data_IF_718480276276
#
_entry.id   IF_718480276276
#
_cell.length_a   1.000
_cell.length_b   1.000
_cell.length_c   1.000
_cell.angle_alpha   90.00
_cell.angle_beta   90.00
_cell.angle_gamma   90.00
#
_symmetry.space_group_name_H-M   'P 1'
#
loop_
_entity.id
_entity.type
_entity.pdbx_description
1 polymer ?
#
# COMPACT_ATOMS: atom_id res chain seq x y z
N UNK A 1 5.18 -4.00 -24.65
CA UNK A 1 3.79 -4.13 -23.16
C UNK A 1 3.99 -3.69 -22.02
N UNK A 2 3.63 -2.58 -21.62
CA UNK A 2 3.65 -1.89 -20.64
C UNK A 2 2.97 -1.72 -19.14
N UNK A 3 3.26 -2.17 -18.43
CA UNK A 3 2.46 -2.78 -17.23
C UNK A 3 2.83 -1.39 -16.16
N UNK A 4 1.57 -0.47 -16.00
CA UNK A 4 1.89 0.68 -14.83
C UNK A 4 1.27 -0.10 -13.48
N UNK A 5 2.55 -0.28 -12.51
CA UNK A 5 1.58 -0.48 -10.78
C UNK A 5 1.58 0.42 -10.46
N UNK A 6 0.29 0.57 -9.63
CA UNK A 6 0.37 1.64 -8.42
C UNK A 6 -1.18 1.59 -8.00
N UNK A 7 -1.24 2.32 -6.97
CA UNK A 7 -2.78 2.56 -6.49
C UNK A 7 -3.81 3.89 -6.82
N UNK A 8 -5.07 3.30 -7.40
CA UNK A 8 -6.00 4.09 -8.06
C UNK A 8 -6.40 5.17 -7.19
N UNK A 9 -6.00 5.94 -5.84
CA UNK A 9 -6.08 6.62 -5.03
C UNK A 9 -4.55 7.58 -4.95
N UNK A 10 -3.57 7.71 -5.66
CA UNK A 10 -2.20 7.82 -5.55
C UNK A 10 -1.98 9.40 -6.97
N UNK A 11 -1.72 10.63 -6.11
CA UNK A 11 -1.51 11.76 -7.01
C UNK A 11 -0.74 11.08 -7.95
N UNK A 12 0.25 10.89 -7.73
CA UNK A 12 1.64 10.36 -8.95
C UNK A 12 0.71 9.32 -9.85
N UNK A 13 -0.05 8.34 -9.55
CA UNK A 13 -0.65 7.57 -10.67
C UNK A 13 -1.51 8.07 -11.49
N UNK A 14 -2.13 9.36 -11.08
CA UNK A 14 -3.25 10.13 -12.00
C UNK A 14 -2.31 10.91 -12.88
N UNK A 15 -1.13 11.39 -12.60
CA UNK A 15 -0.36 12.04 -13.21
C UNK A 15 0.60 11.16 -14.25
N UNK A 16 1.05 9.98 -14.04
CA UNK A 16 1.22 9.14 -14.46
C UNK A 16 0.79 8.49 -15.95
N UNK A 17 -0.67 8.20 -15.80
CA UNK A 17 -1.78 8.21 -16.34
C UNK A 17 -2.06 9.10 -17.52
N UNK A 18 -2.25 9.97 -16.92
CA UNK A 18 -2.33 11.25 -17.97
C UNK A 18 -1.04 11.57 -18.89
N UNK A 19 0.55 11.17 -18.31
CA UNK A 19 1.47 11.24 -19.19
C UNK A 19 1.12 10.36 -19.98
N UNK A 20 0.98 9.13 -20.03
CA UNK A 20 1.14 7.56 -20.74
C UNK A 20 0.06 7.88 -21.72
N UNK A 21 -1.00 8.63 -21.54
CA UNK A 21 -2.13 8.79 -22.51
C UNK A 21 -2.04 10.22 -23.34
N UNK A 22 -1.46 11.13 -23.02
CA UNK A 22 -0.48 12.08 -23.58
C UNK A 22 0.39 11.87 -24.71
N UNK A 23 1.06 10.91 -24.69
CA UNK A 23 2.27 10.07 -25.49
C UNK A 23 1.41 8.83 -25.91
N UNK A 24 0.57 8.81 -25.99
CA UNK A 24 -0.61 7.56 -26.82
C UNK A 24 0.43 6.48 -26.52
N UNK A 25 0.39 5.64 -25.44
CA UNK A 25 1.06 4.41 -24.99
C UNK A 25 0.66 3.84 -24.39
N UNK A 26 0.83 2.63 -24.69
CA UNK A 26 -0.56 1.32 -24.47
C UNK A 26 -0.14 0.76 -23.32
N UNK A 27 -0.73 0.71 -22.39
CA UNK A 27 0.01 0.54 -20.63
C UNK A 27 -1.39 0.01 -20.29
N UNK A 28 -1.03 -1.30 -19.08
CA UNK A 28 -1.58 -2.47 -18.55
C UNK A 28 -1.53 -1.37 -16.90
N UNK A 29 -2.73 -0.98 -15.92
CA UNK A 29 -2.63 -1.08 -15.19
C UNK A 29 -2.95 -1.74 -14.06
N UNK A 30 -2.02 -2.41 -13.31
CA UNK A 30 -1.98 -3.04 -12.01
C UNK A 30 -2.39 -2.27 -10.13
N UNK A 31 -3.63 -3.19 -9.73
CA UNK A 31 -3.59 -1.74 -8.59
C UNK A 31 -3.50 -2.67 -7.70
N UNK A 32 -2.02 -2.46 -6.48
CA UNK A 32 -1.55 -2.95 -5.34
C UNK A 32 -2.71 -3.27 -3.93
N UNK A 33 -3.64 -2.55 -3.95
CA UNK A 33 -4.31 -2.28 -2.99
C UNK A 33 -5.23 -3.93 -3.05
N UNK A 34 -5.41 -3.92 -3.87
CA UNK A 34 -6.05 -5.34 -4.49
C UNK A 34 -5.65 -6.70 -3.47
N UNK A 35 -4.30 -6.76 -3.67
CA UNK A 35 -3.65 -7.70 -2.44
C UNK A 35 -3.26 -7.21 -1.73
N UNK A 36 -4.64 -7.16 -0.88
CA UNK A 36 -4.93 -7.34 0.47
C UNK A 36 -3.09 -6.84 1.23
N UNK A 37 -2.68 -5.60 2.25
CA UNK A 37 -1.83 -6.01 3.36
C UNK A 37 -3.00 -6.50 4.54
N UNK A 38 -2.63 -7.75 4.34
CA UNK A 38 -3.44 -8.44 5.33
C UNK A 38 -3.07 -8.18 6.66
N UNK A 39 -4.11 -7.38 7.47
CA UNK A 39 -4.00 -6.79 8.83
C UNK A 39 -3.28 -8.41 10.14
N UNK A 40 -2.84 -9.28 9.76
CA UNK A 40 -2.51 -9.89 11.10
C UNK A 40 -0.83 -9.49 11.76
N UNK A 41 -0.19 -8.89 11.34
CA UNK A 41 0.80 -8.75 11.79
C UNK A 41 0.96 -7.50 12.90
N UNK A 42 -0.26 -7.54 13.32
CA UNK A 42 0.25 -6.83 14.96
C UNK A 42 0.08 -7.63 16.12
N UNK A 43 1.23 -9.07 15.79
CA UNK A 43 1.34 -9.98 16.74
C UNK A 43 2.90 -9.82 17.11
N UNK A 44 3.34 -9.25 18.08
CA UNK A 44 4.10 -10.36 18.52
C UNK A 44 5.77 -9.28 18.91
N UNK A 45 5.80 -7.87 19.14
CA UNK A 45 6.21 -7.40 20.07
C UNK A 45 5.97 -7.43 21.12
N UNK A 46 6.57 -8.75 21.67
CA UNK A 46 6.96 -9.21 22.67
C UNK A 46 8.24 -8.59 23.64
N UNK A 47 7.77 -7.20 23.82
CA UNK A 47 9.04 -6.54 25.02
C UNK A 47 7.97 -5.93 25.95
N UNK A 48 7.95 -6.38 26.75
CA UNK A 48 7.84 -5.70 28.33
C UNK A 48 6.83 -5.33 28.71
N UNK A 49 5.65 -6.06 29.29
CA UNK A 49 4.80 -5.58 29.91
C UNK A 49 4.78 -5.85 31.65
N UNK A 50 5.78 -5.26 31.81
CA UNK A 50 5.98 -4.78 33.24
C UNK A 50 4.90 -4.53 34.09
N UNK A 51 4.95 -5.54 35.08
CA UNK A 51 3.94 -5.71 35.98
C UNK A 51 2.88 -4.26 36.11
N UNK A 52 1.91 -4.82 36.36
CA UNK A 52 1.11 -4.35 37.18
C UNK A 52 1.86 -3.89 38.64
N UNK A 53 2.51 -2.71 39.00
CA UNK A 53 2.66 -2.48 40.20
C UNK A 53 1.05 -2.21 40.61
N UNK A 54 0.12 -3.13 41.51
CA UNK A 54 -0.72 -3.46 42.13
C UNK A 54 -0.25 -2.42 43.19
N UNK A 55 -1.26 -1.43 43.30
CA UNK A 55 -1.38 -0.55 44.50
C UNK A 55 -2.40 -1.61 45.28
N UNK A 56 -1.99 -1.89 46.73
CA UNK A 56 -2.24 -1.97 47.88
C UNK A 56 -1.78 -2.24 48.87
#
# INVERSE_FOLDING_TARGET
MTTLYGIKNCDTIKKARAWLSANNIDYTFHDYRQNGLTPPMVRASRTGFRLGTDAQ
#
